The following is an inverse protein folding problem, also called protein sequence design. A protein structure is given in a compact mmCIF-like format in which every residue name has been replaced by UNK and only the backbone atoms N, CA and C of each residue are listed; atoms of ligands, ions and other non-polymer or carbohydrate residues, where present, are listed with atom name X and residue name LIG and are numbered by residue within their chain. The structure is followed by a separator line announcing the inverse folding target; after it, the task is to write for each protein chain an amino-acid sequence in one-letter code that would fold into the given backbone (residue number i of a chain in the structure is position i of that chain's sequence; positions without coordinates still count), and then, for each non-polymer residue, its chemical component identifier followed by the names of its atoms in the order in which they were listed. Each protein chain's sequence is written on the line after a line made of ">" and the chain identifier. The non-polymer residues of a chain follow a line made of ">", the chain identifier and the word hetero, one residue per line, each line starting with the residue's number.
data_IF_821898007034
#
_entry.id   IF_821898007034
#
_cell.length_a   1.000
_cell.length_b   1.000
_cell.length_c   1.000
_cell.angle_alpha   90.00
_cell.angle_beta   90.00
_cell.angle_gamma   90.00
#
_symmetry.space_group_name_H-M   'P 1'
#
loop_
_entity.id
_entity.type
_entity.pdbx_description
1 polymer ?
#
# COMPACT_ATOMS: atom_id res chain seq x y z
N UNK A 1 -14.31 -13.41 8.68
CA UNK A 1 -13.65 -12.10 9.25
C UNK A 1 -12.59 -11.32 8.55
N UNK A 2 -12.88 -10.20 7.67
CA UNK A 2 -12.33 -9.34 6.79
C UNK A 2 -11.27 -8.90 7.25
N UNK A 3 -10.13 -9.48 6.19
CA UNK A 3 -8.52 -8.72 6.06
C UNK A 3 -8.09 -7.68 6.10
N UNK A 4 -7.32 -6.79 6.09
CA UNK A 4 -7.23 -5.55 5.27
C UNK A 4 -5.60 -5.70 5.15
N UNK A 5 -5.06 -5.49 4.44
CA UNK A 5 -3.71 -5.25 3.65
C UNK A 5 -3.34 -4.22 3.52
N UNK A 6 -1.66 -3.64 3.43
CA UNK A 6 -0.73 -2.67 3.09
C UNK A 6 0.66 -3.50 2.33
N UNK A 7 0.15 -2.34 0.94
CA UNK A 7 1.31 -2.90 0.35
C UNK A 7 2.07 -1.57 0.30
N UNK A 8 3.41 -2.64 0.03
CA UNK A 8 4.82 -1.51 0.01
C UNK A 8 5.41 -2.12 -0.42
N UNK A 9 6.21 -1.33 -1.98
CA UNK A 9 6.91 -1.36 -2.80
C UNK A 9 8.17 -0.63 -3.16
N UNK A 10 9.35 -1.46 -3.07
CA UNK A 10 10.27 -0.75 -3.06
C UNK A 10 11.94 -1.75 -3.53
N UNK A 11 11.85 -1.18 -4.80
CA UNK A 11 13.97 -1.50 -4.76
C UNK A 11 14.56 -0.45 -5.51
N UNK A 12 15.24 0.47 -4.80
CA UNK A 12 15.94 1.44 -5.01
C UNK A 12 17.33 0.96 -5.21
N UNK A 13 17.30 1.40 -6.45
CA UNK A 13 19.23 1.03 -6.93
C UNK A 13 20.22 1.94 -5.91
N UNK A 14 19.74 2.89 -5.20
CA UNK A 14 20.47 3.91 -4.51
C UNK A 14 20.28 2.82 -2.88
N UNK A 15 21.64 2.61 -2.31
CA UNK A 15 21.94 2.15 -1.54
C UNK A 15 21.40 2.39 -0.52
N UNK A 16 21.53 3.89 -0.20
CA UNK A 16 20.97 4.97 1.34
C UNK A 16 19.74 4.58 1.00
N UNK A 17 18.93 5.03 -0.03
CA UNK A 17 17.17 5.10 -0.09
C UNK A 17 16.69 3.96 0.22
N UNK A 18 17.42 2.49 -0.46
CA UNK A 18 16.54 0.92 0.18
C UNK A 18 16.90 1.03 1.59
N UNK A 19 18.03 1.06 2.09
CA UNK A 19 18.44 1.27 3.69
C UNK A 19 17.22 1.72 4.54
N UNK A 20 17.36 3.27 3.79
CA UNK A 20 15.93 3.94 4.35
C UNK A 20 14.69 3.21 4.36
N UNK A 21 14.24 2.75 3.40
CA UNK A 21 13.08 1.78 3.08
C UNK A 21 13.38 0.51 4.34
N UNK A 22 14.21 0.19 4.10
CA UNK A 22 14.34 -1.45 4.83
C UNK A 22 14.41 -1.20 6.45
N UNK A 23 15.23 -0.22 6.64
CA UNK A 23 15.32 0.16 8.35
C UNK A 23 14.34 0.94 8.92
N UNK A 24 13.48 1.61 8.23
CA UNK A 24 12.94 3.29 8.72
C UNK A 24 11.38 2.68 8.06
N UNK A 25 11.47 2.91 7.36
CA UNK A 25 9.76 2.80 6.75
C UNK A 25 9.01 1.31 6.32
N UNK A 26 9.91 0.37 5.89
CA UNK A 26 9.01 -1.23 6.17
C UNK A 26 9.21 -1.25 7.64
N UNK A 27 9.60 -1.06 8.20
CA UNK A 27 9.99 -1.22 10.10
C UNK A 27 8.67 -0.82 10.34
N UNK A 28 8.47 0.64 10.08
CA UNK A 28 7.12 1.45 10.94
C UNK A 28 6.48 1.55 10.18
N UNK A 29 5.70 0.67 9.32
CA UNK A 29 4.42 0.23 8.53
C UNK A 29 4.43 -1.26 8.83
N UNK A 30 5.11 -1.98 9.18
CA UNK A 30 5.38 -3.20 10.35
C UNK A 30 4.79 -3.02 10.99
N UNK A 31 4.96 -2.34 12.11
CA UNK A 31 4.93 -2.31 13.29
C UNK A 31 3.22 -1.52 13.14
N UNK A 32 2.48 -0.94 12.52
CA UNK A 32 1.76 -0.19 11.93
C UNK A 32 0.78 -1.58 11.97
N UNK A 33 0.85 -1.66 11.03
CA UNK A 33 0.17 -3.19 10.81
C UNK A 33 -0.06 -3.84 11.68
N UNK A 34 0.89 -4.25 12.32
CA UNK A 34 0.66 -5.45 13.65
C UNK A 34 -0.32 -5.09 15.05
N UNK A 35 -0.43 -3.24 15.13
CA UNK A 35 -0.99 -3.01 15.89
C UNK A 35 -2.41 -2.79 15.53
N UNK A 36 -2.59 -3.19 14.34
CA UNK A 36 -4.26 -2.74 13.62
C UNK A 36 -4.41 -4.01 12.71
N UNK A 37 -4.17 -4.98 13.02
CA UNK A 37 -4.45 -6.36 12.50
C UNK A 37 -4.36 -6.47 11.30
N UNK A 38 -3.85 -5.72 9.95
CA UNK A 38 -3.61 -5.63 9.10
C UNK A 38 -2.25 -6.20 8.38
N UNK A 39 -2.36 -6.81 7.58
CA UNK A 39 -1.56 -8.06 6.57
C UNK A 39 -0.41 -6.79 5.83
N UNK A 40 0.94 -6.72 6.23
CA UNK A 40 2.06 -5.66 5.40
C UNK A 40 2.19 -6.62 3.98
N UNK A 41 2.30 -6.38 2.65
CA UNK A 41 2.74 -6.96 1.66
C UNK A 41 3.51 -6.07 1.56
N UNK A 42 5.42 -6.92 1.06
CA UNK A 42 6.60 -6.65 1.28
C UNK A 42 6.70 -7.18 -0.32
N UNK A 43 6.84 -6.07 -1.40
CA UNK A 43 7.58 -6.35 -2.48
C UNK A 43 8.93 -5.38 -2.94
N UNK A 44 10.10 -6.25 -2.42
CA UNK A 44 11.69 -5.90 -2.85
C UNK A 44 11.86 -6.14 -4.31
N UNK A 45 11.50 -7.21 -4.28
CA UNK A 45 12.29 -7.61 -5.58
C UNK A 45 11.49 -8.31 -6.75
N UNK A 46 11.78 -8.45 -8.23
CA UNK A 46 10.88 -8.63 -8.90
C UNK A 46 10.39 -7.49 -9.67
N UNK A 47 10.96 -6.19 -9.39
CA UNK A 47 10.49 -4.58 -10.02
C UNK A 47 11.01 -4.61 -11.27
N UNK A 48 10.05 -4.47 -11.93
CA UNK A 48 10.12 -4.11 -13.62
C UNK A 48 8.99 -3.23 -14.29
N UNK A 49 9.95 -2.41 -15.26
CA UNK A 49 8.91 -1.40 -15.56
C UNK A 49 8.02 -2.35 -16.84
N UNK A 50 6.76 -1.17 -16.46
CA UNK A 50 5.37 -1.34 -17.24
C UNK A 50 5.67 -0.33 -17.88
N UNK A 51 4.98 -0.79 -19.65
CA UNK A 51 4.81 0.52 -20.49
C UNK A 51 6.10 0.79 -20.34
N UNK A 52 7.35 0.64 -19.93
CA UNK A 52 8.82 1.45 -20.12
C UNK A 52 8.45 2.75 -18.79
N UNK A 53 8.35 2.30 -17.80
CA UNK A 53 8.13 2.95 -16.42
C UNK A 53 8.04 2.09 -15.13
N UNK A 54 8.70 2.49 -14.00
CA UNK A 54 8.87 1.46 -12.81
C UNK A 54 7.45 1.77 -11.85
N UNK A 55 7.14 3.23 -12.33
CA UNK A 55 5.65 3.93 -11.44
C UNK A 55 4.57 3.01 -11.52
N UNK A 56 4.54 2.41 -12.88
CA UNK A 56 3.16 1.93 -13.17
C UNK A 56 3.20 0.55 -12.17
N UNK A 57 4.48 -0.40 -12.10
CA UNK A 57 4.19 -1.49 -11.46
C UNK A 57 3.18 -1.55 -9.98
N UNK A 58 3.82 -0.69 -9.31
CA UNK A 58 2.53 -0.43 -8.14
C UNK A 58 1.33 -0.42 -8.39
N UNK A 59 1.15 0.09 -9.13
CA UNK A 59 -0.71 0.25 -9.56
C UNK A 59 -1.34 -1.36 -10.15
N UNK A 60 -0.19 -1.72 -11.07
CA UNK A 60 -0.48 -3.52 -11.46
C UNK A 60 -0.17 -4.50 -10.61
N UNK A 61 0.57 -4.03 -9.60
CA UNK A 61 0.76 -5.31 -8.42
C UNK A 61 -0.70 -4.84 -7.80
N UNK A 62 -0.87 -3.86 -7.31
CA UNK A 62 -2.61 -3.82 -6.53
C UNK A 62 -3.53 -4.25 -7.08
N UNK A 63 -3.80 -4.11 -8.33
CA UNK A 63 -4.52 -5.21 -9.42
C UNK A 63 -4.18 -6.46 -9.33
N UNK A 64 -3.70 -6.91 -9.33
CA UNK A 64 -3.10 -8.46 -9.20
C UNK A 64 -3.35 -8.66 -7.78
N UNK A 65 -3.36 -7.94 -6.60
CA UNK A 65 -3.59 -8.66 -5.51
C UNK A 65 -4.67 -8.44 -5.21
N UNK A 66 -5.30 -7.30 -5.58
CA UNK A 66 -6.84 -7.44 -5.48
C UNK A 66 -7.75 -8.35 -5.91
N UNK A 67 -7.36 -8.77 -7.22
CA UNK A 67 -8.17 -9.97 -8.62
C UNK A 67 -7.68 -11.19 -7.82
N UNK A 68 -6.32 -11.91 -7.04
CA UNK A 68 -6.16 -13.16 -7.24
C UNK A 68 -5.60 -13.47 -5.78
N UNK A 69 -5.68 -12.43 -4.45
CA UNK A 69 -5.65 -12.52 -3.26
C UNK A 69 -6.59 -12.13 -2.54
N UNK A 70 -7.14 -11.35 -2.85
CA UNK A 70 -7.88 -10.37 -2.20
C UNK A 70 -9.55 -11.33 -2.11
N UNK A 71 -10.22 -11.49 -0.49
CA UNK A 71 -11.79 -11.96 -0.64
C UNK A 71 -12.36 -10.69 -1.24
N UNK A 72 -13.54 -11.25 -0.84
CA UNK A 72 -14.68 -9.88 -0.59
C UNK A 72 -14.59 -9.47 1.12
N UNK A 73 -14.95 -8.09 0.72
CA UNK A 73 -14.65 -7.29 1.91
C UNK A 73 -13.48 -7.35 2.70
N UNK A 74 -12.66 -7.64 2.28
CA UNK A 74 -11.60 -7.65 2.05
C UNK A 74 -11.18 -5.69 1.72
N UNK A 75 -10.07 -5.38 2.27
CA UNK A 75 -9.21 -3.85 2.19
C UNK A 75 -7.82 -4.05 1.88
N UNK A 76 -7.14 -3.23 0.88
CA UNK A 76 -6.04 -2.54 0.39
C UNK A 76 -6.20 -1.38 0.48
N UNK A 77 -4.48 -1.38 1.27
CA UNK A 77 -4.05 0.09 1.43
C UNK A 77 -2.96 0.08 0.70
N UNK A 78 -2.60 0.75 0.03
CA UNK A 78 -1.85 1.30 -1.42
C UNK A 78 -0.97 2.69 -0.65
N UNK A 79 0.70 2.65 -0.58
CA UNK A 79 1.00 3.52 0.05
C UNK A 79 2.48 4.01 -0.62
N UNK A 80 2.74 4.72 -0.97
CA UNK A 80 4.27 5.22 -1.51
C UNK A 80 5.46 4.58 -0.93
N UNK A 81 6.32 4.20 -1.48
CA UNK A 81 7.35 3.86 -0.39
C UNK A 81 8.60 4.63 -0.03
N UNK A 82 8.26 5.88 -0.31
CA UNK A 82 9.13 7.01 0.65
C UNK A 82 7.69 7.38 1.84
N UNK A 83 6.55 7.12 2.09
CA UNK A 83 5.58 7.53 2.84
C UNK A 83 5.43 6.61 3.94
N UNK A 84 5.89 7.52 5.39
CA UNK A 84 5.92 6.93 6.65
C UNK A 84 4.65 7.40 7.54
N UNK A 85 3.84 6.15 8.11
CA UNK A 85 3.33 6.63 9.36
C UNK A 85 3.62 6.95 10.57
N UNK A 86 3.79 8.20 11.09
CA UNK A 86 4.19 8.59 12.04
C UNK A 86 3.35 8.76 13.20
N UNK A 87 2.16 8.57 12.96
CA UNK A 87 1.36 8.27 14.48
C UNK A 87 0.92 6.88 14.40
N UNK A 88 1.56 5.38 14.72
CA UNK A 88 0.93 4.19 14.92
C UNK A 88 -0.47 4.38 15.53
N UNK A 89 -0.98 5.32 15.82
CA UNK A 89 -2.74 5.19 16.53
C UNK A 89 -3.60 5.78 15.77
N UNK A 90 -3.44 6.40 14.58
CA UNK A 90 -4.40 6.62 13.62
C UNK A 90 -4.82 5.73 13.04
N UNK A 91 -6.15 6.30 12.54
CA UNK A 91 -7.15 5.42 12.26
C UNK A 91 -7.13 5.47 10.56
N UNK A 92 -6.23 4.79 9.49
CA UNK A 92 -6.40 5.10 7.99
C UNK A 92 -7.40 4.47 7.36
N UNK A 93 -8.11 2.99 7.88
CA UNK A 93 -9.41 3.09 7.69
C UNK A 93 -10.46 3.35 7.52
N UNK A 94 -11.03 3.43 6.53
CA UNK A 94 -12.32 4.15 5.96
C UNK A 94 -13.38 4.12 7.10
N UNK A 95 -13.69 5.10 7.81
CA UNK A 95 -15.16 5.01 8.58
C UNK A 95 -16.28 4.14 8.24
N UNK A 96 -16.82 3.58 9.41
CA UNK A 96 -17.81 2.52 9.18
C UNK A 96 -18.84 2.88 8.23
N UNK A 97 -18.96 1.80 7.41
CA UNK A 97 -19.93 1.80 6.27
C UNK A 97 -19.39 2.01 5.21
N UNK A 98 -18.02 2.61 4.88
CA UNK A 98 -17.36 3.40 3.71
C UNK A 98 -16.42 2.55 3.41
N UNK A 99 -15.92 2.30 2.09
CA UNK A 99 -15.21 1.45 1.44
C UNK A 99 -14.49 1.96 0.94
N UNK A 100 -14.26 3.32 1.12
CA UNK A 100 -12.98 3.92 0.08
C UNK A 100 -12.24 4.87 0.58
N UNK A 101 -11.11 5.05 0.81
CA UNK A 101 -10.31 6.52 2.14
C UNK A 101 -8.88 6.93 0.83
N UNK A 102 -8.80 7.84 0.92
CA UNK A 102 -7.21 8.57 0.43
C UNK A 102 -6.96 9.52 0.95
N UNK A 103 -5.62 9.99 0.70
CA UNK A 103 -5.05 11.45 1.19
C UNK A 103 -4.42 11.77 0.25
N UNK A 104 -4.09 13.14 -0.07
CA UNK A 104 -3.75 14.05 -1.06
C UNK A 104 -2.69 14.94 -0.59
N UNK A 105 -1.25 14.72 -1.06
CA UNK A 105 -0.37 15.33 -0.34
C UNK A 105 0.12 16.48 -1.56
N UNK A 106 0.14 17.46 -0.32
CA UNK A 106 0.60 19.13 -1.65
C UNK A 106 1.54 19.04 -2.70
N UNK A 107 2.37 18.49 -2.10
CA UNK A 107 3.52 18.30 -3.41
C UNK A 107 3.15 17.04 -4.55
N UNK A 108 2.81 16.60 -4.66
CA UNK A 108 1.94 15.57 -5.81
C UNK A 108 1.31 16.24 -6.80
N UNK A 109 1.84 16.99 -8.08
CA UNK A 109 0.85 17.27 -8.77
C UNK A 109 -0.14 16.25 -10.06
N UNK A 110 0.18 15.08 -8.92
CA UNK A 110 -0.16 13.91 -10.05
C UNK A 110 -1.37 13.41 -9.20
N UNK A 111 -2.13 12.59 -9.61
CA UNK A 111 -3.68 12.36 -8.66
C UNK A 111 -3.61 11.11 -8.16
N UNK A 112 -2.51 10.54 -8.06
CA UNK A 112 -2.06 8.97 -7.23
C UNK A 112 -2.09 9.43 -6.00
N UNK A 113 -2.53 9.40 -5.28
CA UNK A 113 -2.63 9.73 -3.44
C UNK A 113 -1.61 9.08 -2.72
N UNK A 114 -1.05 9.91 -1.89
CA UNK A 114 0.00 9.09 -1.22
C UNK A 114 -0.30 7.87 -0.18
N UNK A 115 -2.04 7.82 -0.28
CA UNK A 115 -2.39 6.68 0.47
C UNK A 115 -4.32 6.74 -0.28
N UNK A 116 -4.29 5.52 -0.68
CA UNK A 116 -5.28 4.72 -1.41
C UNK A 116 -6.09 3.71 -0.69
N UNK A 117 -7.01 3.48 -0.25
CA UNK A 117 -8.58 2.65 0.27
C UNK A 117 -9.16 1.83 -0.72
N UNK A 118 -9.18 0.65 -0.69
CA UNK A 118 -10.25 -0.20 -1.47
C UNK A 118 -10.54 -1.49 -0.87
N UNK A 119 -12.37 -1.35 -0.57
CA UNK A 119 -12.67 -2.71 -0.33
C UNK A 119 -13.08 -2.77 -1.13
N UNK A 120 -13.13 -4.69 -1.42
CA UNK A 120 -14.27 -5.56 -2.25
C UNK A 120 -15.33 -5.59 -2.29
N UNK A 121 -15.89 -5.59 -2.79
CA UNK A 121 -17.51 -6.04 -3.41
C UNK A 121 -17.75 -6.42 -4.38
N UNK A 122 -18.37 -7.70 -3.96
CA UNK A 122 -18.86 -8.53 -5.57
C UNK A 122 -18.27 -9.92 -5.96
N UNK A 123 -18.98 -10.90 -6.11
CA UNK A 123 -18.45 -12.00 -6.69
C UNK A 123 -17.79 -12.29 -7.61
N UNK A 124 -15.83 -13.12 -7.41
CA UNK A 124 -15.32 -13.15 -8.05
C UNK A 124 -15.95 -14.09 -8.94
N UNK A 125 -15.84 -13.53 -10.27
CA UNK A 125 -16.46 -14.69 -11.65
C UNK A 125 -15.76 -15.96 -11.94
#
# INVERSE_FOLDING_TARGET
>A
MNKNYLLGVASYEDPEKQNFFNNVISKRNKEYCNLHNIEYLEVTKEIYPIRGKLGWFKMFKAVEIVNNILNEGDGLIYMDADALIVDKNAELLPPEGKSFAYSIDTRTHTVWGSFLYIKIFGHKN
#
